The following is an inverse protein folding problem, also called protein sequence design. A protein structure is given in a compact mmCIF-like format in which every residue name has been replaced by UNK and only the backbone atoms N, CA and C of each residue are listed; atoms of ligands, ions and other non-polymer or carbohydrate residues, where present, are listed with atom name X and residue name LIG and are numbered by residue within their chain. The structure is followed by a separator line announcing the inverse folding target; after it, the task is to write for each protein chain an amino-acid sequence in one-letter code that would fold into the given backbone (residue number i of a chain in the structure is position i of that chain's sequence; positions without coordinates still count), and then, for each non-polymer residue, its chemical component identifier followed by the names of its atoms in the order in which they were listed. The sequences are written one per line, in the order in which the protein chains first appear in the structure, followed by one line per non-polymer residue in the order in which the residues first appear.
data_IF_377891418001
#
_entry.id   IF_377891418001
#
_cell.length_a   1.000
_cell.length_b   1.000
_cell.length_c   1.000
_cell.angle_alpha   90.00
_cell.angle_beta   90.00
_cell.angle_gamma   90.00
#
_symmetry.space_group_name_H-M   'P 1'
#
loop_
_entity.id
_entity.type
_entity.pdbx_description
1 polymer ?
#
# COMPACT_ATOMS: atom_id res chain seq x y z
N UNK A 1 -5.71 -2.97 16.22
CA UNK A 1 -6.06 -3.37 15.00
C UNK A 1 -6.57 -5.01 14.26
N UNK A 2 -7.49 -5.18 13.54
CA UNK A 2 -8.10 -5.90 12.48
C UNK A 2 -7.32 -5.99 11.64
N UNK A 3 -6.99 -7.11 10.90
CA UNK A 3 -6.41 -7.53 9.42
C UNK A 3 -6.48 -6.53 8.43
N UNK A 4 -8.04 -5.94 8.16
CA UNK A 4 -8.42 -5.05 7.55
C UNK A 4 -7.69 -4.15 7.56
N UNK A 5 -7.83 -3.39 9.30
CA UNK A 5 -6.61 -2.05 9.22
C UNK A 5 -5.74 -2.17 8.61
N UNK A 6 -4.63 -3.41 9.22
CA UNK A 6 -3.70 -3.96 9.02
C UNK A 6 -3.17 -3.85 7.51
N UNK A 7 -4.13 -4.49 6.40
CA UNK A 7 -3.89 -4.52 5.02
C UNK A 7 -4.55 -3.32 4.69
N UNK A 8 -4.70 -2.21 4.88
CA UNK A 8 -5.37 -0.99 4.69
C UNK A 8 -3.80 0.58 5.14
N UNK A 9 -3.54 0.13 6.07
CA UNK A 9 -1.90 0.70 6.74
C UNK A 9 -0.91 0.50 5.82
N UNK A 10 -0.97 -1.09 5.31
CA UNK A 10 0.36 -1.39 4.60
C UNK A 10 0.64 -1.06 3.17
N UNK A 11 -0.76 -1.32 2.88
CA UNK A 11 -1.09 -0.37 1.47
C UNK A 11 -0.72 1.21 1.22
N UNK A 12 -1.20 1.69 2.15
CA UNK A 12 -1.01 3.21 2.68
C UNK A 12 0.27 3.31 2.65
N UNK A 13 1.24 2.66 3.78
CA UNK A 13 2.66 3.08 3.92
C UNK A 13 3.54 2.73 2.20
N UNK A 14 2.96 1.76 2.03
CA UNK A 14 4.52 1.30 0.62
C UNK A 14 3.98 2.34 -0.73
N UNK A 15 2.64 3.09 -0.50
CA UNK A 15 2.08 3.57 -1.85
C UNK A 15 3.14 5.14 -1.35
N UNK A 16 2.90 5.38 0.34
CA UNK A 16 4.42 6.59 0.38
C UNK A 16 5.12 6.52 0.24
N UNK A 17 6.20 4.99 0.15
CA UNK A 17 7.42 4.52 -0.41
C UNK A 17 7.65 4.90 -1.96
N UNK A 18 6.55 4.39 -2.79
CA UNK A 18 6.27 4.24 -3.90
C UNK A 18 6.25 5.50 -4.61
N UNK A 19 5.75 6.69 -3.96
CA UNK A 19 5.32 8.17 -4.14
C UNK A 19 7.04 8.89 -4.47
N UNK A 20 7.75 7.94 -3.38
CA UNK A 20 9.32 9.50 -3.18
C UNK A 20 10.26 8.60 -3.64
N UNK A 21 10.16 6.90 -3.46
CA UNK A 21 11.36 6.79 -4.17
C UNK A 21 11.15 6.23 -5.48
N UNK A 22 11.76 6.48 -6.18
CA UNK A 22 11.80 6.73 -7.99
C UNK A 22 12.10 5.52 -8.31
N UNK A 23 12.71 4.06 -7.71
CA UNK A 23 12.89 3.05 -7.99
C UNK A 23 11.79 1.72 -6.85
N UNK A 24 11.23 2.82 -6.45
CA UNK A 24 9.95 1.78 -5.59
C UNK A 24 8.82 1.87 -6.84
N UNK A 25 7.98 0.91 -7.35
CA UNK A 25 6.50 1.14 -8.02
C UNK A 25 5.93 -0.01 -8.81
N UNK A 26 5.08 -0.16 -9.51
CA UNK A 26 4.34 -0.88 -10.14
C UNK A 26 3.18 -1.84 -9.40
N UNK A 27 3.55 -2.62 -8.66
CA UNK A 27 2.48 -3.63 -8.49
C UNK A 27 2.66 -3.94 -6.84
N UNK A 28 1.92 -3.52 -6.22
CA UNK A 28 1.32 -3.69 -4.65
C UNK A 28 0.75 -5.37 -4.45
N UNK A 29 1.83 -6.20 -3.61
CA UNK A 29 1.31 -7.11 -3.04
C UNK A 29 1.37 -7.59 -1.76
N UNK A 30 -0.16 -8.01 -1.09
CA UNK A 30 0.05 -7.73 0.74
C UNK A 30 -0.31 -9.39 0.97
N UNK A 31 0.77 -9.49 1.86
CA UNK A 31 0.27 -11.38 2.25
C UNK A 31 0.08 -11.32 3.71
N UNK A 32 -1.25 -11.62 4.21
CA UNK A 32 -1.54 -11.93 5.29
C UNK A 32 -0.95 -13.49 5.89
N UNK A 33 -0.11 -13.34 7.34
CA UNK A 33 0.53 -14.30 7.65
C UNK A 33 0.21 -14.77 8.85
N UNK A 34 -0.47 -16.13 9.30
CA UNK A 34 -1.78 -16.28 10.37
C UNK A 34 -0.74 -17.46 10.73
N UNK A 35 -1.51 -18.42 12.10
CA UNK A 35 -1.00 -19.64 12.64
C UNK A 35 -1.17 -20.81 11.50
N UNK A 36 -2.29 -20.81 10.47
CA UNK A 36 -2.50 -21.62 9.29
C UNK A 36 -1.55 -21.48 8.65
N UNK A 37 -0.45 -20.53 8.21
CA UNK A 37 0.02 -20.51 6.96
C UNK A 37 0.02 -19.05 6.38
N UNK A 38 0.13 -18.17 5.24
CA UNK A 38 0.21 -17.19 4.51
C UNK A 38 -0.92 -17.56 3.40
N UNK A 39 -1.29 -15.88 2.84
CA UNK A 39 -2.43 -15.82 2.04
C UNK A 39 -1.65 -14.73 1.16
N UNK A 40 -1.70 -14.99 -0.18
CA UNK A 40 -2.11 -13.32 -0.79
C UNK A 40 -3.44 -13.02 -0.79
N UNK A 41 -3.69 -11.67 -0.34
CA UNK A 41 -4.98 -11.28 0.27
C UNK A 41 -5.05 -9.81 -0.88
N UNK A 42 -4.08 -9.51 -1.53
CA UNK A 42 -4.53 -8.34 -2.40
C UNK A 42 -2.92 -8.11 -2.96
N UNK A 43 -3.67 -7.77 -4.51
CA UNK A 43 -2.54 -7.85 -5.65
C UNK A 43 -2.88 -6.06 -6.59
N UNK A 44 -2.54 -5.36 -6.49
CA UNK A 44 -2.85 -4.27 -6.70
C UNK A 44 -1.50 -3.17 -7.58
N UNK A 45 -2.19 -2.33 -8.84
CA UNK A 45 -1.64 -1.35 -9.09
C UNK A 45 -1.46 -0.34 -8.32
N UNK A 46 -0.02 0.46 -8.18
CA UNK A 46 0.22 1.59 -7.35
C UNK A 46 -0.98 2.90 -7.81
N UNK A 47 -1.24 2.81 -9.37
CA UNK A 47 -2.23 3.73 -9.77
C UNK A 47 -3.54 3.69 -9.23
N UNK A 48 -3.92 2.23 -9.07
CA UNK A 48 -5.16 1.98 -8.54
C UNK A 48 -4.89 2.29 -7.09
N UNK A 49 -4.17 1.67 -6.41
CA UNK A 49 -4.24 2.53 -4.39
C UNK A 49 -4.34 4.03 -4.11
N UNK A 50 -3.66 4.66 -5.15
CA UNK A 50 -3.78 6.08 -5.10
C UNK A 50 -5.06 6.21 -5.49
N UNK A 51 -5.55 6.00 -6.30
CA UNK A 51 -6.90 6.52 -6.34
C UNK A 51 -8.26 6.12 -5.73
N UNK A 52 -8.00 5.03 -4.83
CA UNK A 52 -8.94 4.29 -3.67
C UNK A 52 -8.34 5.13 -2.71
N UNK A 53 -7.38 5.19 -1.91
CA UNK A 53 -7.05 5.24 -0.52
C UNK A 53 -6.73 7.01 -0.95
N UNK A 54 -6.23 7.48 -1.63
CA UNK A 54 -5.79 8.92 -1.78
C UNK A 54 -6.85 9.75 -2.74
N UNK A 55 -7.74 9.27 -3.25
CA UNK A 55 -8.72 10.17 -4.10
C UNK A 55 -7.92 10.46 -5.29
N UNK A 56 -6.63 10.34 -5.91
CA UNK A 56 -5.91 11.19 -6.80
C UNK A 56 -5.64 12.37 -6.26
N UNK A 57 -5.33 12.65 -5.14
CA UNK A 57 -4.89 14.11 -4.87
C UNK A 57 -3.56 13.87 -4.18
N UNK A 58 -2.86 15.25 -4.32
CA UNK A 58 -1.10 14.88 -4.27
C UNK A 58 -0.72 14.90 -2.76
N UNK A 59 -0.36 13.64 -2.97
CA UNK A 59 0.35 13.06 -1.54
C UNK A 59 1.14 14.21 -0.79
N UNK A 60 1.44 14.07 0.42
CA UNK A 60 2.19 15.30 0.76
C UNK A 60 3.52 14.76 0.88
N UNK A 61 4.04 15.59 0.97
CA UNK A 61 5.83 15.83 1.04
C UNK A 61 6.37 16.62 1.70
N UNK A 62 7.09 15.80 2.80
CA UNK A 62 7.95 16.04 3.65
C UNK A 62 8.31 17.83 3.30
N UNK A 63 8.40 18.72 3.37
CA UNK A 63 9.27 19.49 3.21
C UNK A 63 10.84 19.50 4.18
N UNK A 64 11.82 18.83 3.34
CA UNK A 64 13.16 18.75 4.47
C UNK A 64 13.78 19.83 3.63
#
# INVERSE_FOLDING_TARGET
MTDEEAIDLGLKAVMYAAHRDAMSGGMQNVFLITQEGWKLVKRVDNYDVYREKFGGEKLPRSVV
#
